data_IF_108164103273
#
_entry.id   IF_108164103273
#
_cell.length_a   1.000
_cell.length_b   1.000
_cell.length_c   1.000
_cell.angle_alpha   90.00
_cell.angle_beta   90.00
_cell.angle_gamma   90.00
#
_symmetry.space_group_name_H-M   'P 1'
#
loop_
_entity.id
_entity.type
_entity.pdbx_description
1 polymer ?
#
# COMPACT_ATOMS: atom_id res chain seq x y z
N UNK A 1 -21.18 16.36 -55.81
CA UNK A 1 -20.45 15.48 -56.72
C UNK A 1 -19.10 14.90 -55.97
N UNK A 2 -19.96 13.30 -55.44
CA UNK A 2 -19.39 12.45 -55.64
C UNK A 2 -18.04 12.02 -55.65
N UNK A 3 -17.39 11.08 -54.52
CA UNK A 3 -16.84 9.23 -54.13
C UNK A 3 -16.90 9.24 -53.37
N UNK A 4 -17.70 8.10 -53.38
CA UNK A 4 -17.55 7.41 -52.01
C UNK A 4 -16.28 6.38 -52.61
N UNK A 5 -15.22 5.71 -51.48
CA UNK A 5 -14.69 4.46 -52.11
C UNK A 5 -14.64 3.29 -50.60
N UNK A 6 -15.69 2.41 -50.53
CA UNK A 6 -15.61 1.29 -49.68
C UNK A 6 -14.65 0.68 -49.58
N UNK A 7 -13.54 0.28 -48.59
CA UNK A 7 -13.00 -0.99 -48.74
C UNK A 7 -13.74 -1.87 -47.10
N UNK A 8 -13.63 -3.24 -47.81
CA UNK A 8 -14.14 -4.26 -47.27
C UNK A 8 -13.33 -5.02 -46.47
N UNK A 9 -13.03 -5.89 -45.30
CA UNK A 9 -12.77 -7.22 -45.40
C UNK A 9 -11.57 -7.71 -45.20
N UNK A 10 -11.13 -8.21 -44.15
CA UNK A 10 -11.20 -9.75 -43.63
C UNK A 10 -11.64 -10.32 -42.51
N UNK A 11 -12.54 -11.04 -42.50
CA UNK A 11 -12.94 -11.66 -40.98
C UNK A 11 -12.48 -13.44 -41.46
N UNK A 12 -11.65 -13.55 -40.50
CA UNK A 12 -11.31 -15.34 -40.68
C UNK A 12 -11.98 -15.98 -39.18
N UNK A 13 -13.20 -16.62 -39.39
CA UNK A 13 -13.38 -17.06 -38.00
C UNK A 13 -13.66 -18.67 -38.33
N UNK A 14 -12.77 -19.80 -37.92
CA UNK A 14 -13.41 -20.88 -37.72
C UNK A 14 -12.01 -21.55 -36.71
N UNK A 15 -11.99 -22.53 -36.02
CA UNK A 15 -13.42 -23.43 -35.10
C UNK A 15 -12.97 -24.33 -34.42
N UNK A 16 -12.83 -24.82 -33.44
CA UNK A 16 -13.34 -25.93 -31.92
C UNK A 16 -12.55 -26.99 -32.21
N UNK A 17 -12.29 -27.78 -31.57
CA UNK A 17 -13.03 -28.68 -30.83
C UNK A 17 -11.86 -29.61 -29.81
N UNK A 18 -11.58 -29.91 -28.43
CA UNK A 18 -12.52 -30.91 -27.40
C UNK A 18 -11.97 -31.87 -27.19
N UNK A 19 -11.97 -32.12 -25.84
CA UNK A 19 -11.58 -33.60 -25.19
C UNK A 19 -10.63 -34.38 -24.54
N UNK A 20 -10.39 -34.63 -23.86
CA UNK A 20 -10.88 -35.25 -22.78
C UNK A 20 -9.99 -35.35 -21.08
N UNK A 21 -10.31 -34.84 -20.06
CA UNK A 21 -10.78 -35.85 -18.75
C UNK A 21 -10.68 -36.58 -18.54
N UNK A 22 -10.56 -36.89 -17.11
CA UNK A 22 -10.65 -37.78 -15.81
C UNK A 22 -9.50 -37.99 -15.02
N UNK A 23 -8.99 -38.26 -13.79
CA UNK A 23 -9.79 -38.77 -12.93
C UNK A 23 -8.98 -38.51 -11.51
N UNK A 24 -9.11 -37.55 -10.33
CA UNK A 24 -10.03 -37.81 -9.11
C UNK A 24 -9.39 -38.64 -7.78
N UNK A 25 -9.42 -38.18 -6.99
CA UNK A 25 -9.60 -38.67 -5.57
C UNK A 25 -7.92 -39.00 -5.07
N UNK A 26 -7.68 -39.02 -3.35
CA UNK A 26 -8.10 -38.38 -2.31
C UNK A 26 -7.31 -38.22 -1.02
N UNK A 27 -7.81 -37.51 -0.22
CA UNK A 27 -7.36 -37.46 1.52
C UNK A 27 -6.93 -38.48 1.88
N UNK A 28 -6.16 -39.06 2.67
CA UNK A 28 -6.13 -38.89 4.16
C UNK A 28 -5.00 -39.41 4.11
N UNK A 29 -3.90 -38.26 5.91
CA UNK A 29 -3.45 -39.16 6.92
C UNK A 29 -3.43 -38.46 8.07
N UNK A 30 -3.97 -38.02 9.39
CA UNK A 30 -4.54 -37.33 10.37
C UNK A 30 -3.70 -38.30 11.96
N UNK A 31 -2.83 -38.27 12.67
CA UNK A 31 -2.64 -38.98 13.52
C UNK A 31 -3.03 -38.40 15.13
N UNK A 32 -3.87 -38.79 15.56
CA UNK A 32 -4.58 -38.04 16.84
C UNK A 32 -3.56 -38.60 18.02
N UNK A 33 -3.52 -37.40 18.88
CA UNK A 33 -2.89 -37.70 20.19
C UNK A 33 -2.93 -36.28 20.93
N UNK A 34 -3.68 -36.28 22.55
CA UNK A 34 -4.97 -37.16 22.84
C UNK A 34 -5.16 -35.72 24.16
N UNK A 35 -6.69 -36.24 24.92
CA UNK A 35 -7.57 -35.89 25.18
C UNK A 35 -7.34 -35.80 26.96
N UNK A 36 -7.78 -35.15 27.62
CA UNK A 36 -8.29 -34.82 29.11
C UNK A 36 -6.65 -34.94 30.03
N UNK A 37 -6.99 -34.21 31.50
CA UNK A 37 -8.04 -33.32 32.17
C UNK A 37 -7.23 -32.43 33.14
N UNK A 38 -7.82 -31.61 33.79
CA UNK A 38 -8.06 -31.43 35.36
C UNK A 38 -8.41 -30.08 35.67
N UNK A 39 -9.27 -29.66 36.23
CA UNK A 39 -10.38 -29.47 37.18
C UNK A 39 -9.23 -27.90 37.84
N UNK A 40 -10.19 -27.01 37.78
CA UNK A 40 -10.99 -26.22 39.52
C UNK A 40 -9.90 -26.34 40.14
N UNK A 41 -11.10 -24.44 40.81
CA UNK A 41 -10.70 -23.78 42.12
C UNK A 41 -9.73 -22.73 42.36
N UNK A 42 -9.67 -21.73 42.31
CA UNK A 42 -10.40 -20.43 43.37
C UNK A 42 -9.20 -20.46 44.04
N UNK A 43 -8.53 -19.33 44.84
CA UNK A 43 -8.57 -18.80 46.31
C UNK A 43 -8.12 -17.05 46.19
N UNK A 44 -8.95 -16.02 46.69
CA UNK A 44 -9.21 -14.95 46.95
C UNK A 44 -7.84 -14.93 48.08
N UNK A 45 -7.37 -13.48 48.05
CA UNK A 45 -7.16 -12.81 49.34
C UNK A 45 -6.80 -11.26 49.44
N UNK A 46 -7.52 -10.44 49.64
CA UNK A 46 -7.06 -9.00 49.51
C UNK A 46 -5.68 -8.45 49.91
N UNK A 47 -5.09 -7.49 49.32
CA UNK A 47 -4.49 -6.59 50.06
C UNK A 47 -4.66 -4.53 49.37
N UNK A 48 -4.55 -3.98 49.66
CA UNK A 48 -4.90 -1.99 49.54
C UNK A 48 -3.30 -1.82 49.57
N UNK A 49 -3.34 -1.02 48.23
CA UNK A 49 -2.45 0.49 49.04
C UNK A 49 -2.62 1.52 47.24
N UNK A 50 -2.73 2.21 47.23
CA UNK A 50 -2.78 3.43 46.29
C UNK A 50 -1.99 4.61 47.09
N UNK A 51 -1.16 5.75 46.79
CA UNK A 51 -0.58 5.88 45.84
C UNK A 51 0.59 6.41 46.03
N UNK A 52 2.03 5.94 44.89
CA UNK A 52 2.83 6.93 45.27
C UNK A 52 3.03 7.63 44.14
N UNK A 53 3.13 9.17 43.86
CA UNK A 53 3.04 9.79 42.73
C UNK A 53 4.46 9.96 41.97
N UNK A 54 4.56 8.86 41.07
CA UNK A 54 6.18 9.52 40.29
C UNK A 54 5.92 10.13 38.69
N UNK A 55 6.83 11.18 39.48
CA UNK A 55 7.07 12.30 38.66
C UNK A 55 7.34 11.85 36.55
N UNK A 56 6.22 12.01 35.92
CA UNK A 56 6.81 12.10 34.64
C UNK A 56 7.45 12.90 34.08
N UNK A 57 8.89 12.39 33.72
CA UNK A 57 10.16 13.06 33.38
C UNK A 57 9.97 12.19 31.69
N UNK A 58 9.17 13.42 30.79
CA UNK A 58 8.80 13.26 29.48
C UNK A 58 10.19 13.47 28.74
N UNK A 59 10.76 11.97 28.82
CA UNK A 59 12.31 11.87 27.85
C UNK A 59 11.39 12.21 26.56
N UNK A 60 11.99 13.10 26.16
CA UNK A 60 12.11 13.89 24.44
C UNK A 60 12.81 11.99 23.86
N UNK A 61 12.44 11.33 23.69
CA UNK A 61 13.34 10.08 22.92
C UNK A 61 13.68 10.89 21.57
N UNK A 62 14.89 11.20 21.58
CA UNK A 62 15.37 11.29 20.36
C UNK A 62 15.57 10.12 19.26
N UNK A 63 14.49 10.32 18.66
CA UNK A 63 14.38 9.16 17.69
C UNK A 63 15.66 9.15 16.61
N UNK A 64 16.18 8.56 17.08
CA UNK A 64 17.77 8.37 16.25
C UNK A 64 17.24 7.69 14.50
N UNK A 65 17.69 8.42 13.89
CA UNK A 65 17.32 7.76 11.95
C UNK A 65 17.91 6.77 11.66
N UNK A 66 17.39 5.56 11.27
CA UNK A 66 17.92 4.64 10.85
C UNK A 66 18.97 4.74 9.94
N UNK A 67 20.52 3.83 10.22
CA UNK A 67 21.64 4.23 9.31
C UNK A 67 21.60 3.86 7.98
N UNK A 68 21.35 4.23 7.21
CA UNK A 68 21.52 4.39 5.45
C UNK A 68 22.31 4.74 4.88
N UNK A 69 23.06 3.84 4.23
CA UNK A 69 24.29 4.26 3.67
C UNK A 69 24.27 5.17 2.62
N UNK A 70 25.38 6.15 1.93
CA UNK A 70 25.11 7.00 0.99
C UNK A 70 24.11 6.37 -0.35
N UNK A 71 24.31 4.98 -0.52
CA UNK A 71 24.26 4.83 -2.02
C UNK A 71 23.03 4.37 -2.13
N UNK A 72 22.71 3.78 -0.66
CA UNK A 72 21.26 3.25 -0.26
C UNK A 72 19.95 4.69 -0.23
N UNK A 73 20.67 6.11 -0.07
CA UNK A 73 20.03 7.34 0.38
C UNK A 73 19.96 7.42 -0.86
N UNK A 74 20.18 7.63 -1.87
CA UNK A 74 20.33 8.23 -2.93
C UNK A 74 19.46 7.13 -3.94
N UNK A 75 19.15 6.30 -4.18
CA UNK A 75 18.58 5.28 -4.52
C UNK A 75 17.00 5.85 -3.74
N UNK A 76 16.91 5.87 -2.51
CA UNK A 76 15.55 6.57 -1.73
C UNK A 76 14.87 7.76 -2.54
N UNK A 77 15.99 8.79 -2.57
CA UNK A 77 15.52 9.91 -2.97
C UNK A 77 15.29 9.95 -4.52
N UNK A 78 16.08 8.99 -5.46
CA UNK A 78 15.79 9.03 -6.61
C UNK A 78 14.08 8.40 -6.96
N UNK A 79 13.67 7.61 -5.94
CA UNK A 79 12.58 7.23 -5.53
C UNK A 79 11.41 7.96 -5.26
N UNK A 80 11.86 8.80 -4.29
CA UNK A 80 10.79 10.23 -3.77
C UNK A 80 10.64 10.74 -5.25
N UNK A 81 11.86 11.27 -5.60
CA UNK A 81 11.38 12.45 -7.22
C UNK A 81 10.42 11.47 -8.28
N UNK A 82 10.81 10.44 -8.46
CA UNK A 82 9.82 9.69 -9.39
C UNK A 82 8.21 9.82 -9.04
N UNK A 83 8.24 9.21 -7.66
CA UNK A 83 6.78 9.61 -6.89
C UNK A 83 6.20 11.06 -7.06
N UNK A 84 6.68 11.89 -6.39
CA UNK A 84 6.44 13.48 -7.08
C UNK A 84 6.16 13.58 -8.31
N UNK A 85 6.75 13.22 -8.86
CA UNK A 85 6.71 13.20 -10.47
C UNK A 85 5.38 12.45 -11.24
N UNK A 86 5.32 11.67 -10.90
CA UNK A 86 4.38 10.80 -11.42
C UNK A 86 2.92 11.02 -10.18
N UNK A 87 2.83 11.69 -9.19
CA UNK A 87 1.90 12.64 -8.76
C UNK A 87 1.23 13.59 -9.19
N UNK A 88 1.63 14.24 -9.94
CA UNK A 88 1.70 15.34 -10.78
C UNK A 88 0.61 15.23 -12.33
N UNK A 89 0.83 14.40 -12.44
CA UNK A 89 -0.02 13.15 -13.29
C UNK A 89 -1.03 12.53 -13.15
N UNK A 90 -1.31 12.12 -11.67
CA UNK A 90 -2.30 11.57 -11.15
C UNK A 90 -1.97 9.95 -11.41
N UNK A 91 -0.48 9.78 -11.83
CA UNK A 91 -0.11 8.54 -12.04
C UNK A 91 0.51 7.72 -10.91
N UNK A 92 -0.41 6.45 -10.60
CA UNK A 92 -0.16 5.73 -9.48
C UNK A 92 1.70 4.95 -9.51
N UNK A 93 2.61 5.68 -8.67
CA UNK A 93 4.44 5.16 -9.14
C UNK A 93 4.32 3.15 -8.77
N UNK A 94 4.97 2.79 -9.63
CA UNK A 94 5.59 1.74 -10.42
C UNK A 94 4.27 0.83 -10.53
N UNK A 95 2.42 1.19 -10.03
CA UNK A 95 1.55 0.40 -10.12
C UNK A 95 1.30 -0.16 -12.07
N UNK A 96 1.78 -1.12 -12.25
CA UNK A 96 1.82 -1.86 -13.64
C UNK A 96 1.81 -0.51 -14.58
N UNK A 97 1.20 -0.19 -15.96
CA UNK A 97 1.38 0.60 -16.90
C UNK A 97 0.92 1.77 -16.53
N UNK A 98 1.30 2.20 -15.55
CA UNK A 98 0.69 3.60 -15.35
C UNK A 98 -0.30 4.44 -15.14
N UNK A 99 -1.47 3.41 -14.04
CA UNK A 99 -2.56 3.73 -13.81
C UNK A 99 -3.25 5.07 -13.62
N UNK A 100 -3.92 5.73 -13.40
CA UNK A 100 -3.87 6.78 -12.98
C UNK A 100 -5.27 7.16 -12.19
N UNK A 101 -4.82 7.88 -11.13
CA UNK A 101 -5.89 7.97 -10.19
C UNK A 101 -7.21 9.61 -11.09
N UNK A 102 -8.58 8.83 -10.74
CA UNK A 102 -9.49 9.24 -11.22
C UNK A 102 -9.60 9.19 -12.68
N UNK A 103 -9.14 8.11 -13.18
CA UNK A 103 -9.43 7.48 -14.99
C UNK A 103 -9.35 6.16 -14.72
N UNK A 104 -8.29 5.20 -14.31
CA UNK A 104 -8.54 4.12 -13.79
C UNK A 104 -9.91 3.24 -13.73
N UNK A 105 -10.45 2.49 -14.62
CA UNK A 105 -11.36 1.70 -14.02
C UNK A 105 -11.26 0.07 -12.91
N UNK A 106 -11.68 -0.19 -12.04
CA UNK A 106 -11.54 -1.41 -11.21
C UNK A 106 -11.35 -2.36 -12.68
N UNK A 107 -12.04 -2.76 -13.61
CA UNK A 107 -12.27 -3.54 -14.11
C UNK A 107 -10.77 -3.74 -15.19
N UNK A 108 -10.44 -2.39 -15.37
CA UNK A 108 -9.29 -1.98 -16.30
C UNK A 108 -7.78 -2.57 -15.15
N UNK A 109 -7.66 -2.65 -14.15
CA UNK A 109 -6.75 -2.50 -13.00
C UNK A 109 -6.75 -4.71 -13.16
N UNK A 110 -8.26 -4.86 -12.99
CA UNK A 110 -8.36 -6.64 -12.89
C UNK A 110 -8.11 -6.94 -14.14
N UNK A 111 -8.09 -6.47 -15.20
CA UNK A 111 -7.53 -7.11 -16.39
C UNK A 111 -6.14 -6.82 -16.70
N UNK A 112 -5.60 -6.22 -16.17
CA UNK A 112 -4.03 -5.77 -16.30
C UNK A 112 -3.06 -6.77 -15.26
N UNK A 113 -3.74 -6.57 -13.87
CA UNK A 113 -2.40 -7.62 -13.03
C UNK A 113 -3.56 -8.30 -12.08
N UNK A 114 -4.66 -8.51 -12.50
CA UNK A 114 -5.68 -9.63 -11.53
C UNK A 114 -7.06 -9.00 -10.13
N UNK A 115 -7.27 -9.70 -9.93
CA UNK A 115 -8.08 -9.74 -8.25
C UNK A 115 -7.20 -9.19 -7.81
N UNK A 116 -7.50 -8.43 -6.76
CA UNK A 116 -6.82 -8.53 -5.72
C UNK A 116 -6.30 -9.56 -4.59
N UNK A 117 -5.51 -10.00 -3.52
CA UNK A 117 -5.78 -10.85 -2.85
C UNK A 117 -6.85 -11.35 -1.58
N UNK A 118 -6.80 -9.58 -1.21
CA UNK A 118 -8.02 -9.69 -0.56
C UNK A 118 -8.59 -8.07 -0.67
N UNK A 119 -10.46 -8.19 0.03
CA UNK A 119 -10.94 -6.39 -0.27
C UNK A 119 -11.71 -6.98 1.23
N UNK A 120 -10.69 -5.72 1.71
CA UNK A 120 -11.06 -5.09 2.88
C UNK A 120 -11.77 -3.72 3.11
N UNK A 121 -13.11 -3.02 3.76
CA UNK A 121 -13.18 -1.93 3.37
C UNK A 121 -13.85 -1.46 2.20
N UNK A 122 -13.44 -0.40 1.85
CA UNK A 122 -13.17 0.24 0.95
C UNK A 122 -11.76 -0.36 -0.72
N UNK A 123 -11.20 -1.14 0.12
CA UNK A 123 -9.96 -1.33 -0.29
C UNK A 123 -9.56 -2.41 -0.87
N UNK A 124 -8.92 -2.79 -2.05
CA UNK A 124 -8.56 -3.79 -3.08
C UNK A 124 -6.84 -4.13 -2.71
N UNK A 125 -6.63 -4.91 -1.88
CA UNK A 125 -5.28 -5.20 -1.45
C UNK A 125 -4.34 -6.17 -2.75
N UNK A 126 -3.19 -5.11 -3.02
CA UNK A 126 -2.03 -5.93 -3.69
C UNK A 126 -1.08 -6.42 -2.68
N UNK A 127 -0.58 -7.49 -2.61
CA UNK A 127 0.56 -7.80 -1.51
C UNK A 127 1.84 -7.38 -2.22
N UNK A 128 2.73 -7.44 -1.80
CA UNK A 128 4.20 -7.16 -2.43
C UNK A 128 4.93 -8.58 -2.30
N UNK A 129 5.79 -9.14 -3.64
CA UNK A 129 6.68 -10.31 -2.86
C UNK A 129 7.97 -9.77 -3.65
N UNK A 130 9.17 -10.55 -3.59
CA UNK A 130 10.19 -10.57 -4.22
C UNK A 130 11.01 -9.66 -4.66
N UNK A 131 10.56 -7.93 -4.38
CA UNK A 131 10.74 -7.37 -4.48
C UNK A 131 10.11 -5.89 -5.56
N UNK A 132 8.66 -6.64 -5.58
CA UNK A 132 7.79 -5.93 -5.67
C UNK A 132 6.86 -4.90 -4.49
N UNK A 133 6.30 -3.97 -5.19
CA UNK A 133 6.07 -3.45 -3.85
C UNK A 133 4.16 -3.63 -3.49
N UNK A 134 3.55 -3.44 -2.12
CA UNK A 134 2.68 -3.71 -1.90
C UNK A 134 1.55 -2.46 -2.23
N UNK A 135 0.04 -2.81 -2.91
CA UNK A 135 -0.80 -1.53 -3.02
C UNK A 135 -2.08 -1.80 -2.50
N UNK A 136 -2.73 -0.50 -1.66
CA UNK A 136 -4.01 -0.42 -1.47
C UNK A 136 -4.79 0.68 -2.26
N UNK A 137 -5.83 -0.05 -3.19
CA UNK A 137 -6.57 0.73 -4.63
C UNK A 137 -8.06 1.41 -3.57
N UNK A 138 -8.82 1.89 -3.43
CA UNK A 138 -10.01 2.54 -3.04
C UNK A 138 -10.96 2.70 -4.64
N UNK A 139 -11.40 2.25 -4.76
CA UNK A 139 -12.73 3.26 -5.70
C UNK A 139 -14.18 3.93 -5.43
N UNK A 140 -14.17 4.78 -6.11
CA UNK A 140 -15.50 5.66 -5.97
C UNK A 140 -16.74 4.76 -6.37
N UNK A 141 -17.94 5.49 -6.34
CA UNK A 141 -19.06 4.52 -6.66
C UNK A 141 -19.43 4.64 -8.22
N UNK A 142 -18.38 4.43 -9.10
CA UNK A 142 -18.61 4.39 -10.29
C UNK A 142 -17.34 3.59 -11.01
N UNK A 143 -17.10 2.54 -9.63
CA UNK A 143 -15.38 1.80 -9.65
C UNK A 143 -14.69 2.52 -10.84
N UNK A 144 -14.44 3.87 -10.44
CA UNK A 144 -13.10 4.61 -10.77
C UNK A 144 -12.40 4.47 -9.72
N UNK A 145 -10.70 4.29 -10.25
CA UNK A 145 -9.93 4.49 -8.37
C UNK A 145 -9.86 5.99 -8.29
N UNK A 146 -9.89 6.40 -6.97
CA UNK A 146 -10.29 7.56 -6.16
C UNK A 146 -8.65 7.79 -5.25
N UNK A 147 -7.92 6.63 -4.96
CA UNK A 147 -7.11 6.96 -4.11
C UNK A 147 -6.08 5.33 -4.32
N UNK A 148 -4.72 5.54 -4.39
CA UNK A 148 -4.20 4.59 -3.76
C UNK A 148 -3.16 5.08 -3.37
N UNK A 149 -2.91 3.37 -2.25
CA UNK A 149 -1.69 3.79 -1.50
C UNK A 149 -0.48 2.57 -1.96
N UNK A 150 0.72 3.44 -2.01
CA UNK A 150 1.72 2.66 -2.37
C UNK A 150 2.61 2.69 -1.22
N UNK A 151 2.49 1.14 -0.80
CA UNK A 151 3.43 0.32 0.76
C UNK A 151 5.26 0.23 0.58
N UNK A 152 5.57 0.71 -0.97
CA UNK A 152 6.89 0.30 -0.98
C UNK A 152 7.15 -1.10 -0.88
N UNK A 153 8.53 -2.23 -1.13
CA UNK A 153 9.05 -3.23 -0.97
C UNK A 153 8.99 -3.44 0.14
N UNK A 154 8.88 -4.79 0.28
CA UNK A 154 9.19 -5.73 1.93
C UNK A 154 10.77 -5.87 2.20
N UNK A 155 11.54 -6.08 0.80
CA UNK A 155 13.17 -6.29 0.59
C UNK A 155 13.49 -4.61 0.24
N UNK A 156 14.93 -4.72 0.85
CA UNK A 156 15.72 -3.48 0.64
C UNK A 156 15.17 -2.35 0.49
N UNK A 157 14.53 -2.02 1.91
CA UNK A 157 13.35 -0.62 2.16
C UNK A 157 13.81 0.14 2.10
N UNK A 158 14.99 0.59 2.71
CA UNK A 158 15.91 1.18 2.83
C UNK A 158 16.50 2.54 1.81
N UNK A 159 16.36 1.69 0.48
CA UNK A 159 16.38 2.41 -0.52
C UNK A 159 15.42 2.47 -1.45
N UNK A 160 13.67 2.77 -0.77
CA UNK A 160 12.78 3.22 -1.23
C UNK A 160 12.29 4.00 -0.01
N UNK A 161 10.61 3.87 0.37
CA UNK A 161 10.12 4.52 1.14
C UNK A 161 10.89 4.74 2.74
N UNK A 162 11.54 3.04 3.29
CA UNK A 162 12.10 3.38 4.04
C UNK A 162 13.60 4.38 4.84
N UNK A 163 13.85 4.47 3.75
CA UNK A 163 14.95 5.09 3.48
C UNK A 163 14.93 6.77 3.38
N UNK A 164 13.37 7.20 2.94
CA UNK A 164 12.65 8.89 2.82
C UNK A 164 12.30 8.92 4.11
N UNK A 165 13.26 10.37 4.76
CA UNK A 165 12.61 10.89 6.03
C UNK A 165 11.81 12.68 5.94
N UNK A 166 11.31 13.14 6.95
CA UNK A 166 11.11 14.08 6.99
C UNK A 166 11.71 15.12 6.24
N UNK A 167 13.41 14.87 6.28
CA UNK A 167 14.22 15.80 6.34
C UNK A 167 14.01 15.85 4.57
N UNK A 168 14.55 14.58 3.94
CA UNK A 168 14.36 14.41 2.28
C UNK A 168 13.07 14.94 2.09
N UNK A 169 12.11 15.09 1.95
CA UNK A 169 10.77 15.59 2.00
C UNK A 169 10.94 16.93 1.63
N UNK A 170 11.44 17.92 2.76
CA UNK A 170 11.52 19.34 3.31
C UNK A 170 12.29 19.77 1.84
N UNK A 171 13.62 18.45 1.63
CA UNK A 171 14.80 18.88 1.13
C UNK A 171 14.29 19.20 -0.50
N UNK A 172 13.99 17.89 -1.26
CA UNK A 172 13.64 17.58 -2.32
C UNK A 172 12.27 18.01 -2.73
N UNK A 173 10.84 18.25 -1.73
CA UNK A 173 9.66 18.68 -2.15
C UNK A 173 9.40 20.23 -1.75
N UNK A 174 9.99 20.39 -0.63
CA UNK A 174 9.50 21.63 -0.11
C UNK A 174 8.90 21.09 1.80
N UNK A 175 7.92 22.35 1.74
CA UNK A 175 6.83 22.62 2.95
C UNK A 175 5.65 22.02 2.39
N UNK A 176 5.15 21.13 3.53
CA UNK A 176 4.20 20.32 3.09
C UNK A 176 2.77 21.56 3.27
N UNK A 177 1.64 21.29 2.74
CA UNK A 177 0.51 22.03 2.51
C UNK A 177 0.08 21.83 4.00
N UNK A 178 -0.17 20.64 4.76
CA UNK A 178 -0.56 20.34 5.60
C UNK A 178 -0.18 19.06 6.52
N UNK A 179 0.46 19.18 8.01
CA UNK A 179 0.59 18.22 8.68
C UNK A 179 -0.31 17.47 9.56
N UNK A 180 -0.24 16.52 9.81
CA UNK A 180 -1.25 15.88 10.71
C UNK A 180 -0.73 14.66 11.54
N UNK A 181 -0.97 14.74 12.85
CA UNK A 181 -0.72 13.34 13.81
C UNK A 181 -1.56 12.41 13.50
N UNK A 182 -1.79 11.19 13.44
CA UNK A 182 -2.20 10.36 13.52
C UNK A 182 -2.48 9.75 14.98
N UNK A 183 -3.08 9.89 16.04
CA UNK A 183 -2.72 9.97 17.12
C UNK A 183 -2.97 8.12 17.77
N UNK A 184 -3.79 7.40 16.69
CA UNK A 184 -3.88 6.08 17.39
C UNK A 184 -2.65 5.09 16.53
N UNK A 185 -2.06 5.59 15.57
CA UNK A 185 -0.73 4.97 15.03
C UNK A 185 0.33 5.79 15.52
N UNK A 186 0.33 6.90 15.84
CA UNK A 186 1.52 7.37 16.42
C UNK A 186 2.24 7.77 15.29
N UNK A 187 1.18 8.03 13.60
CA UNK A 187 2.16 8.40 12.29
C UNK A 187 2.05 9.39 12.30
N UNK A 188 2.85 10.68 11.36
CA UNK A 188 2.74 11.53 10.83
C UNK A 188 2.19 11.68 9.53
N UNK A 189 1.12 12.53 8.99
CA UNK A 189 0.74 12.44 7.51
C UNK A 189 1.42 13.51 7.05
N UNK A 190 2.07 13.84 5.82
CA UNK A 190 2.50 14.99 5.16
C UNK A 190 1.77 15.06 3.84
N UNK A 191 0.93 16.19 3.86
CA UNK A 191 0.54 16.54 2.71
C UNK A 191 0.61 17.11 1.98
N UNK A 192 0.64 17.16 0.64
CA UNK A 192 1.16 17.88 -0.24
C UNK A 192 0.16 18.28 -1.71
N UNK A 193 0.03 19.21 -2.74
CA UNK A 193 -0.72 19.79 -3.58
C UNK A 193 0.13 19.19 -4.56
N UNK A 194 -0.20 18.41 -5.69
CA UNK A 194 -0.01 17.46 -7.03
C UNK A 194 -0.67 17.94 -8.46
N UNK A 195 -0.63 19.26 -8.83
CA UNK A 195 -1.93 19.48 -9.48
C UNK A 195 -3.18 19.28 -9.08
N UNK A 196 -4.12 18.65 -9.94
CA UNK A 196 -5.36 18.29 -9.52
C UNK A 196 -5.72 17.04 -8.38
N UNK A 197 -4.28 16.60 -7.75
CA UNK A 197 -3.54 15.16 -7.12
C UNK A 197 -3.75 15.84 -5.80
N UNK A 198 -3.82 15.18 -4.67
CA UNK A 198 -3.12 15.42 -3.58
C UNK A 198 -2.32 13.98 -3.31
N UNK A 199 -1.03 14.42 -2.94
CA UNK A 199 0.16 13.28 -2.31
C UNK A 199 0.33 13.36 -0.78
N UNK A 200 0.51 12.20 -0.26
CA UNK A 200 0.27 12.18 1.39
C UNK A 200 1.36 11.29 1.60
N UNK A 201 2.86 11.75 2.22
CA UNK A 201 3.55 10.88 2.83
C UNK A 201 3.30 10.58 4.26
N UNK A 202 3.14 9.41 4.63
CA UNK A 202 2.62 8.98 6.13
C UNK A 202 4.22 8.63 6.47
N UNK A 203 4.35 9.02 7.49
CA UNK A 203 5.90 8.92 8.42
C UNK A 203 5.27 7.93 9.35
N UNK A 204 6.23 6.82 9.89
CA UNK A 204 5.94 6.17 10.92
C UNK A 204 6.84 6.83 11.71
N UNK A 205 6.56 6.03 13.19
CA UNK A 205 7.36 5.76 14.41
C UNK A 205 8.94 6.51 14.42
N UNK A 206 9.76 5.53 13.96
CA UNK A 206 11.16 6.15 13.10
C UNK A 206 11.31 7.03 12.07
N UNK A 207 10.21 8.17 11.91
CA UNK A 207 10.62 9.05 10.81
C UNK A 207 10.70 8.90 9.58
N UNK A 208 10.39 8.17 9.72
CA UNK A 208 10.60 7.16 8.03
C UNK A 208 9.29 6.49 7.13
N UNK A 209 9.31 6.73 5.67
CA UNK A 209 7.60 6.67 5.07
C UNK A 209 7.96 5.36 5.28
N UNK A 210 6.33 5.04 5.81
CA UNK A 210 5.23 4.01 5.55
C UNK A 210 5.00 3.89 4.17
N UNK A 211 3.97 4.58 4.08
CA UNK A 211 3.56 4.58 2.83
C UNK A 211 3.21 6.38 2.33
N UNK A 212 2.77 5.99 1.17
CA UNK A 212 2.74 7.10 0.28
C UNK A 212 0.96 6.89 -0.53
N UNK A 213 0.13 8.02 0.05
CA UNK A 213 -1.32 7.75 -0.78
C UNK A 213 -1.21 9.02 -1.87
N UNK A 214 -1.91 8.81 -2.89
CA UNK A 214 -2.06 9.41 -4.01
C UNK A 214 -3.42 9.81 -4.61
N UNK A 215 -4.42 10.64 -3.95
CA UNK A 215 -5.62 10.42 -4.29
C UNK A 215 -6.24 12.09 -5.00
N UNK A 216 -7.31 11.62 -5.78
CA UNK A 216 -8.02 12.49 -6.77
C UNK A 216 -8.10 14.40 -5.66
N UNK A 217 -8.15 15.22 -5.75
CA UNK A 217 -8.57 16.11 -5.55
C UNK A 217 -10.08 16.16 -6.03
N UNK A 218 -11.03 16.29 -4.57
CA UNK A 218 -12.24 16.83 -5.00
C UNK A 218 -12.78 18.33 -5.55
#
# INVERSE_FOLDING_TARGET
MVKKLFWLGSAATLALSLAACSEASSNEDVPKSHTEEHSTETVEETAAAEPEQEKAEESESEVEEPVVDDEQKGMAIDTLKEIVKNAETGIVYRFSDGFQVGKATRDEVYAAIGEPEEQMDEFDFYHGSMGNASYQIAYDKNDVMEEARYFGTNVERQTNLGGITKKDLLEHVGEPAEERKIPATGETNLVYHAGDYELQFVLAKDGTADHVNLLKTK
#
